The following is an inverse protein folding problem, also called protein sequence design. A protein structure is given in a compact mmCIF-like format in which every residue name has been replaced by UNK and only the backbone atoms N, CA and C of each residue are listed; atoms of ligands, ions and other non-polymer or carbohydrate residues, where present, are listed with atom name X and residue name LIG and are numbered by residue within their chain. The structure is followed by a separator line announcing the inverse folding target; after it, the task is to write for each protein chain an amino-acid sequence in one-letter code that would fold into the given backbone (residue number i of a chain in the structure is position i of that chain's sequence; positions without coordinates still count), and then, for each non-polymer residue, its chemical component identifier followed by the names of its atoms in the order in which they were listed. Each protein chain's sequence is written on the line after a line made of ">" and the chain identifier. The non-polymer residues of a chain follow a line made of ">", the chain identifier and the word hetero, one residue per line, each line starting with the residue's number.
data_IF_338840146184
#
_entry.id   IF_338840146184
#
_cell.length_a   1.000
_cell.length_b   1.000
_cell.length_c   1.000
_cell.angle_alpha   90.00
_cell.angle_beta   90.00
_cell.angle_gamma   90.00
#
_symmetry.space_group_name_H-M   'P 1'
#
loop_
_entity.id
_entity.type
_entity.pdbx_description
1 polymer ?
#
# COMPACT_ATOMS: atom_id res chain seq x y z
N UNK A 1 5.29 13.32 43.84
CA UNK A 1 4.90 11.87 43.89
C UNK A 1 4.01 12.00 42.56
N UNK A 2 5.02 11.57 40.93
CA UNK A 2 3.62 12.10 40.32
C UNK A 2 2.83 10.70 40.20
N UNK A 3 2.00 10.83 39.48
CA UNK A 3 0.19 9.68 39.21
C UNK A 3 1.18 9.29 38.53
N UNK A 4 0.64 7.50 38.68
CA UNK A 4 1.40 6.23 37.49
C UNK A 4 0.18 6.42 36.46
N UNK A 5 -0.43 7.78 36.32
CA UNK A 5 -1.06 7.60 34.75
C UNK A 5 0.08 7.99 34.11
N UNK A 6 1.39 8.24 33.91
CA UNK A 6 2.16 8.67 32.89
C UNK A 6 3.24 7.43 32.08
N UNK A 7 2.47 6.33 32.80
CA UNK A 7 3.59 4.83 32.33
C UNK A 7 2.62 4.22 31.10
N UNK A 8 2.89 4.34 29.83
CA UNK A 8 2.95 3.81 28.63
C UNK A 8 1.45 3.87 27.58
N UNK A 9 1.35 4.59 27.33
CA UNK A 9 0.44 4.37 25.74
C UNK A 9 1.26 3.73 25.28
N UNK A 10 0.72 2.19 25.34
CA UNK A 10 1.14 1.57 24.20
C UNK A 10 0.79 1.75 23.28
N UNK A 11 1.42 2.32 21.86
CA UNK A 11 1.12 2.37 20.32
C UNK A 11 0.84 1.38 20.03
N UNK A 12 -1.05 1.08 20.39
CA UNK A 12 -1.36 -0.16 19.49
C UNK A 12 -1.37 -0.01 18.09
N UNK A 13 -1.12 -0.96 17.56
CA UNK A 13 -1.60 -0.83 16.12
C UNK A 13 -2.77 -0.27 15.54
N UNK A 14 -3.00 0.67 14.48
CA UNK A 14 -3.72 0.99 14.01
C UNK A 14 -4.53 0.20 13.19
N UNK A 15 -5.77 -0.75 13.69
CA UNK A 15 -6.25 -1.41 12.55
C UNK A 15 -7.37 -1.13 11.86
N UNK A 16 -6.56 -1.22 10.57
CA UNK A 16 -7.55 -1.20 9.13
C UNK A 16 -7.94 -1.84 8.18
N UNK A 17 -9.18 -2.40 7.83
CA UNK A 17 -9.43 -3.54 6.78
C UNK A 17 -9.58 -3.00 5.62
N UNK A 18 -8.81 -4.10 4.82
CA UNK A 18 -8.65 -4.03 3.38
C UNK A 18 -9.88 -4.38 2.95
N UNK A 19 -9.37 -5.21 1.64
CA UNK A 19 -10.57 -5.75 1.16
C UNK A 19 -12.00 -6.40 1.64
N UNK A 20 -12.94 -6.27 1.43
CA UNK A 20 -14.66 -6.92 2.17
C UNK A 20 -15.42 -7.33 0.83
N UNK A 21 -15.41 -8.68 1.50
CA UNK A 21 -16.51 -9.40 0.15
C UNK A 21 -17.95 -8.98 0.70
N UNK A 22 -19.17 -8.88 -0.02
CA UNK A 22 -20.34 -8.68 0.15
C UNK A 22 -21.10 -9.97 -0.46
N UNK A 23 -21.85 -10.44 0.53
CA UNK A 23 -22.36 -11.28 -0.48
C UNK A 23 -24.45 -11.53 -0.46
N UNK A 24 -24.33 -11.11 -1.64
CA UNK A 24 -26.20 -11.09 -1.48
C UNK A 24 -26.84 -12.05 -1.81
N UNK A 25 -28.59 -12.83 -1.56
CA UNK A 25 -28.66 -13.77 -1.62
C UNK A 25 -30.14 -13.73 -2.54
N UNK A 26 -30.61 -13.95 -3.59
CA UNK A 26 -32.03 -14.12 -3.78
C UNK A 26 -32.38 -15.30 -4.61
N UNK A 27 -33.56 -15.48 -4.14
CA UNK A 27 -34.29 -17.12 -4.87
C UNK A 27 -33.20 -18.27 -4.77
N UNK A 28 -32.91 -18.26 -3.56
CA UNK A 28 -31.42 -19.53 -3.33
C UNK A 28 -30.30 -19.60 -4.18
N UNK A 29 -29.94 -18.00 -5.13
CA UNK A 29 -28.55 -17.48 -5.63
C UNK A 29 -27.63 -16.70 -4.79
N UNK A 30 -26.46 -16.99 -4.87
CA UNK A 30 -25.87 -16.06 -3.92
C UNK A 30 -25.14 -15.40 -5.13
N UNK A 31 -25.04 -14.04 -5.42
CA UNK A 31 -23.84 -13.17 -5.68
C UNK A 31 -22.87 -12.65 -4.65
N UNK A 32 -21.49 -12.34 -5.16
CA UNK A 32 -20.52 -12.17 -4.19
C UNK A 32 -19.50 -11.24 -5.02
N UNK A 33 -19.40 -10.13 -4.45
CA UNK A 33 -18.47 -8.69 -4.78
C UNK A 33 -17.45 -8.49 -4.05
N UNK A 34 -16.77 -7.56 -4.82
CA UNK A 34 -16.02 -7.33 -3.97
C UNK A 34 -16.69 -5.94 -3.80
N UNK A 35 -16.56 -5.33 -1.87
CA UNK A 35 -16.95 -3.49 -1.85
C UNK A 35 -16.08 -2.91 -2.01
N UNK A 36 -15.90 -1.66 -3.12
CA UNK A 36 -15.29 -1.13 -3.55
C UNK A 36 -14.88 0.09 -2.02
N UNK A 37 -13.29 0.02 -2.02
CA UNK A 37 -13.37 0.83 -0.84
C UNK A 37 -13.22 2.36 -0.71
N UNK A 38 -14.06 2.93 -0.28
CA UNK A 38 -14.56 4.71 -0.48
C UNK A 38 -13.57 5.31 0.28
N UNK A 39 -12.65 5.35 0.61
CA UNK A 39 -11.43 6.53 0.85
C UNK A 39 -10.55 6.32 -0.12
N UNK A 40 -10.53 6.99 -0.91
CA UNK A 40 -9.73 7.65 -1.94
C UNK A 40 -8.13 7.97 -1.41
N UNK A 41 -7.29 8.19 -1.93
CA UNK A 41 -5.91 8.95 -1.52
C UNK A 41 -6.59 10.75 -1.21
N UNK A 42 -5.87 11.01 -0.60
CA UNK A 42 -6.14 12.89 -0.13
C UNK A 42 -6.03 13.32 -1.43
N UNK A 43 -6.82 14.35 -2.06
CA UNK A 43 -6.40 14.69 -3.46
C UNK A 43 -5.20 15.85 -2.99
N UNK A 44 -4.22 15.98 -4.25
CA UNK A 44 -2.73 16.77 -4.14
C UNK A 44 -3.17 18.42 -4.09
N UNK A 45 -2.14 18.15 -3.16
CA UNK A 45 -1.87 19.48 -3.41
C UNK A 45 -0.89 20.07 -4.75
N UNK A 46 -1.17 20.76 -5.58
CA UNK A 46 -0.62 20.80 -7.31
C UNK A 46 0.60 20.97 -7.20
N UNK A 47 1.94 21.74 -6.05
CA UNK A 47 2.70 22.04 -7.14
C UNK A 47 3.86 21.61 -7.26
N UNK A 48 4.13 20.06 -6.74
CA UNK A 48 5.11 19.45 -6.48
C UNK A 48 5.02 17.45 -5.92
N UNK A 49 3.64 17.18 -6.54
CA UNK A 49 3.73 16.05 -6.79
C UNK A 49 4.28 15.13 -8.17
N UNK A 50 5.00 13.81 -7.73
CA UNK A 50 4.98 13.26 -9.42
C UNK A 50 4.11 11.79 -9.00
N UNK A 51 3.24 11.96 -10.01
CA UNK A 51 2.49 9.99 -10.06
C UNK A 51 2.90 8.96 -9.97
N UNK A 52 2.47 8.20 -9.34
CA UNK A 52 2.79 6.97 -9.55
C UNK A 52 1.95 6.04 -9.92
N UNK A 53 2.02 5.56 -11.03
CA UNK A 53 1.02 4.32 -12.01
C UNK A 53 2.56 3.47 -12.54
N UNK A 54 2.31 2.19 -11.51
CA UNK A 54 3.51 1.22 -11.79
C UNK A 54 2.68 0.07 -11.83
N UNK A 55 2.91 -1.27 -12.84
CA UNK A 55 2.31 -2.42 -12.28
C UNK A 55 3.94 -3.57 -13.03
N UNK A 56 3.47 -4.33 -12.01
CA UNK A 56 4.46 -5.44 -12.06
C UNK A 56 4.07 -6.71 -11.62
N UNK A 57 3.85 -8.11 -12.34
CA UNK A 57 3.10 -9.21 -12.04
C UNK A 57 1.63 -9.35 -11.66
N UNK A 58 1.89 -9.52 -10.50
CA UNK A 58 0.40 -9.53 -9.93
C UNK A 58 0.28 -8.30 -9.28
N UNK A 59 1.22 -7.44 -9.16
CA UNK A 59 1.08 -6.02 -8.76
C UNK A 59 0.60 -4.70 -9.25
N UNK A 60 -0.03 -3.83 -9.14
CA UNK A 60 -0.79 -2.35 -9.46
C UNK A 60 -0.33 -1.70 -8.40
N UNK A 61 0.44 -0.37 -8.37
CA UNK A 61 0.23 0.89 -7.80
C UNK A 61 0.17 2.08 -8.26
N UNK A 62 -0.66 2.65 -7.69
CA UNK A 62 -1.25 4.05 -8.18
C UNK A 62 -1.45 4.86 -7.19
N UNK A 63 -0.96 6.29 -6.98
CA UNK A 63 -0.24 7.63 -6.19
C UNK A 63 0.48 8.28 -6.62
N UNK A 64 1.09 8.72 -5.84
CA UNK A 64 2.17 9.80 -5.65
C UNK A 64 2.80 10.26 -4.61
N UNK A 65 4.24 11.01 -4.64
CA UNK A 65 4.76 11.30 -4.03
C UNK A 65 4.89 13.01 -3.87
N UNK A 66 4.78 13.91 -2.83
CA UNK A 66 4.95 15.03 -2.88
C UNK A 66 6.95 15.47 -2.77
N UNK A 67 7.53 15.66 -3.82
CA UNK A 67 8.59 16.21 -3.75
C UNK A 67 9.71 16.98 -2.91
N UNK A 68 8.70 18.12 -1.81
CA UNK A 68 9.19 18.98 -1.07
C UNK A 68 9.52 18.35 0.77
N UNK A 69 8.41 17.27 0.98
CA UNK A 69 8.61 16.69 1.84
C UNK A 69 8.85 15.29 1.89
N UNK A 70 8.50 14.77 0.87
CA UNK A 70 8.51 13.61 0.22
C UNK A 70 7.91 12.36 1.05
N UNK A 71 7.13 12.95 1.20
CA UNK A 71 5.54 12.04 1.38
C UNK A 71 5.07 11.37 0.49
N UNK A 72 4.44 10.15 0.69
CA UNK A 72 3.94 9.43 -0.47
C UNK A 72 2.46 8.63 -0.23
N UNK A 73 1.38 8.90 -0.74
CA UNK A 73 0.34 7.99 -0.84
C UNK A 73 0.01 7.38 -1.87
N UNK A 74 -0.05 5.55 -1.65
CA UNK A 74 0.22 4.73 -2.51
C UNK A 74 -1.04 3.95 -2.07
N UNK A 75 -2.16 3.52 -3.41
CA UNK A 75 -2.97 2.62 -3.16
C UNK A 75 -2.56 1.29 -3.78
N UNK A 76 -2.38 -0.03 -3.22
CA UNK A 76 -2.00 -1.10 -4.25
C UNK A 76 -2.83 -1.94 -4.11
N UNK A 77 -2.91 -2.91 -5.37
CA UNK A 77 -3.39 -4.12 -5.73
C UNK A 77 -2.47 -5.52 -5.93
N UNK A 78 -3.36 -6.36 -5.09
CA UNK A 78 -2.70 -7.32 -5.76
C UNK A 78 -3.63 -8.43 -6.26
N UNK A 79 -3.57 -9.14 -7.26
CA UNK A 79 -4.32 -10.00 -8.29
C UNK A 79 -5.83 -9.08 -8.23
N UNK A 80 -5.71 -7.46 -8.31
CA UNK A 80 -6.63 -6.61 -9.05
C UNK A 80 -7.64 -6.49 -7.56
N UNK A 81 -7.49 -7.21 -6.30
CA UNK A 81 -8.03 -6.99 -5.32
C UNK A 81 -7.19 -5.80 -4.53
N UNK A 82 -7.84 -4.90 -4.38
CA UNK A 82 -7.37 -3.53 -3.46
C UNK A 82 -7.16 -3.84 -2.11
N UNK A 83 -5.90 -4.06 -1.72
CA UNK A 83 -5.80 -4.02 -0.60
C UNK A 83 -5.58 -3.15 0.68
N UNK A 84 -5.62 -1.68 -0.04
CA UNK A 84 -5.36 -0.52 0.60
C UNK A 84 -4.83 0.18 0.57
N UNK A 85 -4.86 1.54 1.16
CA UNK A 85 -4.29 2.64 1.38
C UNK A 85 -3.05 2.79 2.27
N UNK A 86 -1.77 3.06 1.88
CA UNK A 86 -0.62 3.35 2.33
C UNK A 86 -0.06 4.75 2.40
N UNK A 87 0.43 5.16 3.13
CA UNK A 87 1.14 6.26 3.66
C UNK A 87 2.32 6.44 4.38
N UNK A 88 2.99 7.62 3.95
CA UNK A 88 4.34 7.40 5.03
C UNK A 88 5.61 8.53 4.14
N UNK A 89 7.19 8.46 3.78
CA UNK A 89 7.49 8.92 3.67
C UNK A 89 8.81 8.32 2.93
N UNK A 90 9.32 8.45 1.42
CA UNK A 90 10.37 7.79 1.16
C UNK A 90 11.51 7.93 1.49
N UNK A 91 11.79 9.00 2.43
CA UNK A 91 13.29 9.02 3.01
C UNK A 91 13.43 8.18 4.20
N UNK A 92 12.14 7.45 4.75
CA UNK A 92 12.51 6.88 6.49
C UNK A 92 12.23 5.32 4.97
N UNK A 93 11.23 5.07 4.26
CA UNK A 93 11.24 3.66 3.87
C UNK A 93 9.39 3.08 4.18
N UNK A 94 8.61 3.54 2.77
CA UNK A 94 7.49 3.01 3.15
C UNK A 94 7.23 1.12 2.95
N UNK A 95 7.02 0.31 4.08
CA UNK A 95 7.09 -1.10 3.55
C UNK A 95 5.79 -1.85 4.04
N UNK A 96 4.95 -2.27 3.21
CA UNK A 96 4.16 -3.19 2.96
C UNK A 96 4.25 -4.58 3.10
N UNK A 97 4.37 -5.34 4.01
CA UNK A 97 4.24 -6.74 4.26
C UNK A 97 2.39 -7.30 3.80
N UNK A 98 2.69 -8.20 3.12
CA UNK A 98 1.13 -8.66 1.98
C UNK A 98 1.88 -10.58 2.60
N UNK A 99 0.59 -10.88 3.18
CA UNK A 99 0.40 -11.94 3.95
C UNK A 99 -1.10 -12.48 3.63
N UNK A 100 -1.26 -12.97 2.06
CA UNK A 100 -2.88 -13.10 1.79
C UNK A 100 -3.29 -14.48 1.21
N UNK A 101 -3.91 -15.05 1.16
CA UNK A 101 -4.21 -16.36 0.56
C UNK A 101 -3.46 -16.57 -0.46
N UNK A 102 -3.14 -15.86 -1.40
CA UNK A 102 -2.36 -16.22 -2.81
C UNK A 102 -1.24 -15.66 -3.15
N UNK A 103 -0.45 -15.01 -1.85
CA UNK A 103 0.77 -13.78 -2.37
C UNK A 103 0.91 -13.70 -0.73
N UNK A 104 2.66 -14.17 -1.12
CA UNK A 104 3.22 -13.42 0.90
C UNK A 104 4.68 -12.71 0.33
N UNK A 105 4.57 -11.82 0.76
CA UNK A 105 5.90 -10.65 0.84
C UNK A 105 6.08 -9.82 1.27
N UNK A 106 6.76 -8.87 0.05
CA UNK A 106 7.08 -7.16 0.80
C UNK A 106 6.74 -6.66 -0.45
N UNK A 107 6.53 -5.23 0.07
CA UNK A 107 6.54 -3.89 -1.39
C UNK A 107 7.00 -2.96 -0.58
N UNK A 108 8.37 -2.41 -1.00
CA UNK A 108 8.90 -0.91 -0.35
C UNK A 108 9.19 0.24 -1.32
N UNK A 109 9.02 1.14 -0.80
CA UNK A 109 9.06 2.66 -1.58
C UNK A 109 10.08 3.49 -0.52
N UNK A 110 11.43 3.31 -1.30
CA UNK A 110 12.43 4.47 -0.60
C UNK A 110 13.10 5.45 -1.59
N UNK A 111 13.77 6.29 -1.10
CA UNK A 111 14.62 6.91 -1.69
C UNK A 111 16.18 6.64 -1.92
N UNK A 112 16.87 7.06 -3.29
CA UNK A 112 17.92 6.34 -3.68
C UNK A 112 19.02 7.79 -3.86
N UNK A 113 20.39 7.90 -3.56
CA UNK A 113 20.62 8.71 -4.10
C UNK A 113 20.24 10.31 -3.60
N UNK A 114 19.52 10.55 -2.78
CA UNK A 114 18.69 11.99 -1.93
C UNK A 114 17.97 12.41 -3.16
N UNK A 115 17.39 11.48 -4.47
CA UNK A 115 16.28 11.92 -5.32
C UNK A 115 15.68 11.58 -6.23
N UNK A 116 16.33 9.76 -6.21
CA UNK A 116 15.16 9.07 -6.87
C UNK A 116 14.39 8.03 -5.91
N UNK A 117 13.30 8.03 -6.85
CA UNK A 117 12.65 7.01 -6.07
C UNK A 117 12.19 6.38 -6.06
N UNK A 118 12.39 4.71 -5.59
CA UNK A 118 12.47 3.44 -6.38
C UNK A 118 11.45 2.73 -5.82
N UNK A 119 11.05 1.14 -5.94
CA UNK A 119 10.31 0.63 -5.81
C UNK A 119 10.55 -0.76 -6.02
N UNK A 120 11.25 -1.93 -4.55
CA UNK A 120 11.13 -3.21 -4.65
C UNK A 120 10.34 -3.98 -4.27
N UNK A 121 9.90 -5.05 -5.13
CA UNK A 121 8.39 -5.97 -5.24
C UNK A 121 9.17 -7.18 -5.00
N UNK A 122 8.86 -7.96 -3.70
CA UNK A 122 9.16 -8.91 -3.69
C UNK A 122 7.98 -10.13 -3.09
N UNK A 123 7.13 -10.67 -4.51
CA UNK A 123 6.26 -11.37 -4.03
C UNK A 123 6.37 -13.12 -4.26
N UNK A 124 5.58 -13.65 -3.45
CA UNK A 124 5.61 -15.20 -3.74
C UNK A 124 4.18 -15.32 -3.93
N UNK A 125 3.76 -16.10 -4.91
CA UNK A 125 2.23 -16.31 -5.17
C UNK A 125 2.32 -17.91 -5.30
N UNK A 126 1.58 -18.07 -4.38
CA UNK A 126 1.05 -19.67 -4.14
C UNK A 126 0.81 -20.75 -5.35
N UNK A 127 0.52 -20.24 -6.35
CA UNK A 127 0.34 -21.11 -7.77
C UNK A 127 1.39 -20.97 -8.98
N UNK A 128 2.02 -19.73 -9.08
CA UNK A 128 2.75 -19.38 -10.22
C UNK A 128 4.27 -18.82 -9.59
N UNK A 129 4.95 -19.02 -8.67
CA UNK A 129 6.36 -18.93 -8.39
C UNK A 129 6.33 -17.50 -7.52
N UNK A 130 7.22 -16.60 -7.81
CA UNK A 130 8.09 -15.79 -7.19
C UNK A 130 8.26 -14.74 -8.26
N UNK A 131 7.44 -13.35 -8.21
CA UNK A 131 8.41 -12.25 -8.47
C UNK A 131 8.77 -10.87 -8.34
N UNK A 132 10.47 -10.44 -8.65
CA UNK A 132 11.27 -9.93 -7.79
C UNK A 132 11.73 -8.74 -8.93
N UNK A 133 11.51 -7.76 -8.14
CA UNK A 133 11.80 -6.17 -8.82
C UNK A 133 12.75 -5.28 -7.91
N UNK A 134 13.37 -4.54 -8.35
CA UNK A 134 13.80 -3.43 -8.04
C UNK A 134 14.10 -2.17 -8.71
N UNK A 135 13.16 -1.27 -8.99
CA UNK A 135 12.94 -0.11 -10.41
C UNK A 135 12.96 0.81 -9.90
N UNK A 136 13.26 1.91 -10.49
CA UNK A 136 13.32 3.77 -10.33
C UNK A 136 12.26 3.90 -10.69
N UNK A 137 11.10 4.32 -9.77
CA UNK A 137 9.92 5.05 -10.62
C UNK A 137 10.07 6.69 -10.89
N UNK A 138 11.40 7.46 -10.73
CA UNK A 138 11.57 8.60 -10.96
C UNK A 138 12.73 9.23 -10.70
N UNK A 139 13.04 9.86 -10.69
CA UNK A 139 14.23 11.18 -10.24
C UNK A 139 13.53 12.52 -10.41
N UNK A 140 13.65 13.16 -9.20
CA UNK A 140 13.57 14.53 -9.27
C UNK A 140 15.02 15.30 -9.74
#
# INVERSE_FOLDING_TARGET
>A
MESPADIASYDAPHLRTGAILSITEKDGEYSVTQVPLETALPKPVPASRHEINFNFGPARLTGYVVTETWEIGVEIYVFGIRIGNFYGNVKQGLVINVDIFLAKGKIKFYLKNNKEVWVEIGLNVRFDGSYNTNVRLFTV
#
